data_IF_939145802812
#
_entry.id   IF_939145802812
#
_cell.length_a   1.000
_cell.length_b   1.000
_cell.length_c   1.000
_cell.angle_alpha   90.00
_cell.angle_beta   90.00
_cell.angle_gamma   90.00
#
_symmetry.space_group_name_H-M   'P 1'
#
loop_
_entity.id
_entity.type
_entity.pdbx_description
1 polymer ?
#
# COMPACT_ATOMS: atom_id res chain seq x y z
N UNK A 1 15.89 -10.13 -8.98
CA UNK A 1 17.35 -9.24 -8.65
C UNK A 1 17.30 -8.71 -7.75
N UNK A 2 16.43 -7.10 -7.89
CA UNK A 2 16.24 -6.35 -6.68
C UNK A 2 15.49 -6.96 -5.15
N UNK A 3 14.67 -8.15 -5.44
CA UNK A 3 14.11 -8.39 -4.23
C UNK A 3 15.46 -9.34 -3.43
N UNK A 4 16.34 -9.95 -4.29
CA UNK A 4 17.24 -10.32 -3.36
C UNK A 4 18.79 -9.46 -2.38
N UNK A 5 18.27 -8.34 -3.54
CA UNK A 5 19.40 -7.07 -2.80
C UNK A 5 18.63 -6.27 -1.40
N UNK A 6 17.41 -6.50 -1.21
CA UNK A 6 17.01 -5.64 -0.19
C UNK A 6 15.42 -5.13 -0.28
N UNK A 7 15.52 -4.88 -1.63
CA UNK A 7 13.91 -4.26 -2.07
C UNK A 7 12.91 -5.12 -1.92
N UNK A 8 11.60 -4.73 -1.02
CA UNK A 8 10.56 -5.00 -0.48
C UNK A 8 9.20 -4.94 -2.08
N UNK A 9 8.51 -5.44 -1.85
CA UNK A 9 7.14 -5.66 -3.27
C UNK A 9 6.51 -6.22 -2.91
N UNK A 10 5.62 -4.53 -2.32
CA UNK A 10 4.18 -4.47 -2.28
C UNK A 10 2.97 -5.04 -2.89
N UNK A 11 1.59 -4.91 -2.86
CA UNK A 11 0.51 -5.67 -3.93
C UNK A 11 0.58 -4.02 -4.45
N UNK A 12 -0.25 -3.54 -5.49
CA UNK A 12 -1.15 -2.35 -6.13
C UNK A 12 -2.16 -2.89 -6.29
N UNK A 13 -2.71 -3.74 -6.12
CA UNK A 13 -4.02 -5.04 -6.25
C UNK A 13 -3.18 -5.63 -8.09
N UNK A 14 -3.66 -6.47 -8.64
CA UNK A 14 -3.76 -7.19 -10.41
C UNK A 14 -3.80 -5.63 -11.01
N UNK A 15 -4.88 -5.24 -11.14
CA UNK A 15 -5.15 -4.38 -12.42
C UNK A 15 -5.38 -3.24 -12.64
N UNK A 16 -4.89 -2.75 -11.02
CA UNK A 16 -5.15 -1.16 -10.77
C UNK A 16 -6.38 -0.39 -10.66
N UNK A 17 -7.26 -1.63 -10.81
CA UNK A 17 -9.02 -1.12 -11.01
C UNK A 17 -9.19 -0.16 -9.26
N UNK A 18 -9.91 0.74 -9.73
CA UNK A 18 -10.66 1.52 -8.38
C UNK A 18 -11.72 0.29 -8.02
N UNK A 19 -11.33 0.63 -6.73
CA UNK A 19 -12.45 -0.22 -5.71
C UNK A 19 -13.56 -0.64 -5.88
N UNK A 20 -14.68 0.98 -5.87
CA UNK A 20 -15.89 1.58 -6.33
C UNK A 20 -16.54 0.96 -6.98
N UNK A 21 -15.70 0.67 -8.39
CA UNK A 21 -16.28 -0.66 -9.27
C UNK A 21 -16.24 -1.70 -9.34
N UNK A 22 -15.39 -2.39 -8.18
CA UNK A 22 -15.51 -3.62 -7.78
C UNK A 22 -16.21 -4.20 -7.14
N UNK A 23 -17.32 -6.07 -7.19
CA UNK A 23 -18.11 -6.50 -6.39
C UNK A 23 -16.81 -6.62 -5.25
N UNK A 24 -17.44 -7.54 -4.44
CA UNK A 24 -16.18 -8.08 -3.24
C UNK A 24 -15.46 -9.10 -3.79
N UNK A 25 -16.31 -10.40 -4.29
CA UNK A 25 -15.35 -11.42 -4.96
C UNK A 25 -14.01 -10.52 -6.21
N UNK A 26 -14.49 -9.50 -6.61
CA UNK A 26 -13.64 -8.89 -7.69
C UNK A 26 -12.71 -8.41 -7.16
N UNK A 27 -12.62 -8.27 -5.74
CA UNK A 27 -11.69 -7.65 -4.97
C UNK A 27 -10.81 -8.30 -4.44
N UNK A 28 -11.62 -9.02 -4.15
CA UNK A 28 -10.70 -10.63 -3.25
C UNK A 28 -10.05 -11.41 -4.58
N UNK A 29 -10.43 -11.55 -5.27
CA UNK A 29 -9.85 -11.26 -6.70
C UNK A 29 -8.11 -10.88 -7.21
N UNK A 30 -8.67 -9.71 -7.17
CA UNK A 30 -7.56 -8.58 -7.55
C UNK A 30 -6.70 -8.69 -6.40
N UNK A 31 -6.86 -9.03 -4.90
CA UNK A 31 -5.89 -8.88 -3.84
C UNK A 31 -5.18 -10.11 -3.94
N UNK A 32 -5.79 -11.47 -4.40
CA UNK A 32 -5.33 -12.59 -4.04
C UNK A 32 -4.51 -12.83 -5.42
N UNK A 33 -4.78 -12.21 -6.40
CA UNK A 33 -4.30 -12.25 -7.70
C UNK A 33 -2.89 -11.53 -7.82
N UNK A 34 -2.94 -10.17 -7.29
CA UNK A 34 -1.87 -9.84 -6.67
C UNK A 34 -0.61 -10.53 -6.02
N UNK A 35 -0.54 -10.49 -4.81
CA UNK A 35 -0.02 -11.43 -3.66
C UNK A 35 0.37 -13.28 -4.54
N UNK A 36 -0.87 -13.55 -5.26
CA UNK A 36 0.22 -14.52 -5.27
C UNK A 36 0.97 -14.81 -6.56
N UNK A 37 1.24 -13.41 -7.49
CA UNK A 37 2.32 -13.09 -8.86
C UNK A 37 3.56 -12.91 -7.62
N UNK A 38 3.23 -11.55 -6.97
CA UNK A 38 4.71 -11.11 -6.33
C UNK A 38 5.41 -12.35 -5.58
N UNK A 39 4.10 -12.97 -5.00
CA UNK A 39 5.04 -14.12 -4.11
C UNK A 39 5.66 -15.28 -5.18
N UNK A 40 5.63 -15.27 -5.74
CA UNK A 40 5.96 -16.40 -7.04
C UNK A 40 6.81 -15.71 -7.81
N UNK A 41 7.47 -14.45 -7.82
CA UNK A 41 8.41 -14.07 -8.95
C UNK A 41 9.26 -13.64 -7.75
N UNK A 42 9.18 -12.96 -6.38
CA UNK A 42 9.99 -12.88 -5.17
C UNK A 42 10.50 -14.30 -4.33
N UNK A 43 10.03 -14.85 -4.38
CA UNK A 43 9.93 -15.91 -3.43
C UNK A 43 9.74 -15.72 -1.92
N UNK A 44 9.10 -14.39 -1.61
CA UNK A 44 9.08 -14.06 -0.43
C UNK A 44 7.67 -13.55 -0.41
N UNK A 45 7.11 -13.80 1.27
CA UNK A 45 5.94 -13.39 1.69
C UNK A 45 5.45 -12.05 1.39
N UNK A 46 3.93 -11.70 0.54
CA UNK A 46 4.15 -10.06 0.09
C UNK A 46 2.60 -9.77 1.28
N UNK A 47 2.71 -9.00 2.21
CA UNK A 47 2.34 -8.75 3.26
C UNK A 47 1.99 -7.18 3.37
N UNK A 48 2.05 -6.70 2.55
CA UNK A 48 1.73 -4.79 2.60
C UNK A 48 1.10 -4.70 0.64
N UNK A 49 0.05 -3.64 0.96
CA UNK A 49 -0.54 -2.94 0.17
C UNK A 49 -0.48 -1.74 -0.32
N UNK A 50 -0.78 -1.01 -1.43
CA UNK A 50 -0.94 0.32 -1.89
C UNK A 50 -2.56 0.24 -2.38
N UNK A 51 -3.99 1.08 -2.02
CA UNK A 51 -4.82 1.25 -2.82
C UNK A 51 -4.56 1.76 -3.98
N UNK A 52 -5.29 1.93 -5.39
CA UNK A 52 -5.02 2.60 -6.26
C UNK A 52 -5.47 3.76 -6.26
N UNK A 53 -5.31 4.74 -6.42
CA UNK A 53 -5.81 5.87 -6.15
C UNK A 53 -5.92 6.58 -4.76
N UNK A 54 -5.57 5.46 -3.90
CA UNK A 54 -5.37 6.06 -2.88
C UNK A 54 -6.96 6.05 -1.82
N UNK A 55 -7.76 5.05 -2.59
CA UNK A 55 -9.10 4.77 -2.18
C UNK A 55 -8.82 3.67 -1.30
N UNK A 56 -9.75 3.72 -0.18
CA UNK A 56 -9.38 2.60 1.12
C UNK A 56 -11.21 2.92 1.58
N UNK A 57 -11.29 1.69 1.68
CA UNK A 57 -12.76 1.39 2.40
C UNK A 57 -12.73 0.55 3.29
N UNK A 58 -13.79 0.21 4.30
CA UNK A 58 -13.99 -0.59 5.49
C UNK A 58 -14.04 -2.42 4.61
N UNK A 59 -14.47 -2.35 3.41
CA UNK A 59 -14.51 -3.60 2.85
C UNK A 59 -13.10 -3.98 2.42
N UNK A 60 -12.99 -3.20 1.59
CA UNK A 60 -10.91 -3.05 1.47
C UNK A 60 -10.18 -4.02 3.02
N UNK A 61 -10.22 -3.28 3.52
CA UNK A 61 -9.51 -3.35 4.74
C UNK A 61 -9.62 -4.95 5.35
N UNK A 62 -11.28 -5.17 5.40
CA UNK A 62 -11.68 -6.45 5.70
C UNK A 62 -11.04 -7.66 4.93
N UNK A 63 -11.11 -7.54 3.71
CA UNK A 63 -10.61 -8.78 2.72
C UNK A 63 -9.11 -8.61 2.61
N UNK A 64 -8.68 -7.56 2.43
CA UNK A 64 -7.39 -7.68 2.41
C UNK A 64 -6.69 -8.50 3.80
N UNK A 65 -7.37 -8.29 4.90
CA UNK A 65 -6.81 -9.39 6.08
C UNK A 65 -6.94 -10.46 5.71
N UNK A 66 -8.16 -10.88 5.11
CA UNK A 66 -8.89 -12.39 4.82
C UNK A 66 -7.95 -12.87 3.91
N UNK A 67 -7.36 -11.94 2.78
CA UNK A 67 -5.93 -12.59 1.86
C UNK A 67 -4.78 -12.20 2.68
N UNK A 68 -4.72 -12.29 3.62
CA UNK A 68 -3.35 -12.12 4.53
C UNK A 68 -2.33 -10.96 4.53
N UNK A 69 -3.03 -9.56 3.75
CA UNK A 69 -1.86 -8.97 4.15
C UNK A 69 -2.52 -8.10 5.58
N UNK A 70 -1.56 -7.87 6.31
CA UNK A 70 -1.19 -6.80 7.23
C UNK A 70 -0.59 -5.54 7.48
N UNK A 71 -0.58 -4.89 6.13
CA UNK A 71 -0.34 -3.50 6.36
C UNK A 71 -1.02 -3.14 5.04
N UNK A 72 -1.56 -1.66 4.70
CA UNK A 72 -2.35 -1.47 3.97
C UNK A 72 -1.49 0.55 4.04
N UNK A 73 -1.77 0.44 2.48
CA UNK A 73 -1.50 2.52 2.30
C UNK A 73 -3.09 3.27 1.47
N UNK A 74 -3.46 4.39 1.80
CA UNK A 74 -4.36 4.55 1.04
C UNK A 74 -4.48 6.20 1.13
N UNK A 75 -5.63 7.06 1.86
CA UNK A 75 -5.50 8.56 0.67
C UNK A 75 -4.68 9.22 2.46
N UNK A 76 -4.39 8.30 3.66
CA UNK A 76 -4.21 9.28 4.33
C UNK A 76 -3.01 10.25 4.19
N UNK A 77 -2.76 11.44 4.54
CA UNK A 77 -1.41 12.22 5.00
C UNK A 77 -1.07 11.81 6.23
N UNK A 78 0.62 12.36 6.08
CA UNK A 78 1.05 12.66 7.46
C UNK A 78 1.73 11.39 8.11
N UNK A 79 2.41 11.54 8.90
CA UNK A 79 3.09 10.69 9.39
C UNK A 79 2.29 9.36 10.48
N UNK A 80 2.96 7.99 10.17
CA UNK A 80 2.24 7.00 10.64
C UNK A 80 2.67 6.46 12.06
N UNK A 81 1.87 6.49 13.09
CA UNK A 81 2.27 6.05 14.39
C UNK A 81 1.68 4.55 14.66
N UNK A 82 1.66 4.28 16.34
CA UNK A 82 1.71 3.30 16.40
C UNK A 82 0.17 2.96 16.67
N UNK A 83 -0.37 3.80 16.53
CA UNK A 83 -1.99 4.35 17.34
C UNK A 83 -3.07 3.64 15.53
N UNK A 84 -2.19 4.21 14.60
CA UNK A 84 -2.74 4.37 13.14
C UNK A 84 -3.86 2.90 12.62
N UNK A 85 -4.26 3.03 12.32
CA UNK A 85 -4.68 1.28 11.47
C UNK A 85 -4.46 0.71 10.47
N UNK A 86 -3.61 -0.26 10.81
CA UNK A 86 -2.75 -1.25 9.83
C UNK A 86 -2.77 -1.03 8.55
N UNK A 87 -4.18 -1.19 8.44
CA UNK A 87 -4.76 -1.54 6.94
C UNK A 87 -4.83 -0.13 6.11
N UNK A 88 -4.72 0.90 6.64
CA UNK A 88 -4.63 2.38 6.14
C UNK A 88 -3.74 3.34 6.37
N UNK A 89 -2.47 3.08 6.45
CA UNK A 89 -1.32 3.77 7.13
C UNK A 89 -1.46 5.17 6.22
N UNK A 90 -1.41 6.42 7.25
CA UNK A 90 -0.90 7.15 6.37
C UNK A 90 0.25 7.52 5.76
N UNK A 91 0.52 8.04 4.67
CA UNK A 91 2.28 8.49 4.11
C UNK A 91 2.22 9.79 4.00
N UNK A 92 3.98 10.08 3.95
CA UNK A 92 4.18 11.68 3.52
C UNK A 92 3.95 11.83 1.59
N UNK A 93 3.64 12.56 1.27
CA UNK A 93 3.52 12.81 -0.21
C UNK A 93 4.84 13.20 -0.55
N UNK A 94 5.81 12.78 -1.52
CA UNK A 94 6.88 13.03 -1.70
C UNK A 94 6.64 13.61 -3.79
N UNK A 95 6.54 14.98 -3.55
CA UNK A 95 6.30 15.31 -5.46
C UNK A 95 7.52 15.59 -6.04
N UNK A 96 7.62 14.57 -7.31
CA UNK A 96 8.62 15.28 -8.12
C UNK A 96 8.64 16.54 -9.02
N UNK A 97 8.05 17.41 -8.58
CA UNK A 97 7.95 19.19 -8.95
C UNK A 97 8.53 19.68 -7.92
N UNK A 98 9.01 19.04 -6.93
CA UNK A 98 9.53 19.98 -5.84
C UNK A 98 11.09 20.29 -5.74
N UNK A 99 11.45 21.33 -5.07
CA UNK A 99 12.74 21.09 -4.85
C UNK A 99 13.27 20.29 -3.59
N UNK A 100 14.82 19.79 -3.57
CA UNK A 100 15.77 19.24 -2.33
C UNK A 100 15.41 19.66 -1.08
N UNK A 101 15.65 21.32 -0.83
CA UNK A 101 14.63 21.44 0.72
C UNK A 101 12.97 21.67 0.55
N UNK A 102 12.38 21.38 -0.29
CA UNK A 102 11.18 21.30 0.04
C UNK A 102 11.24 19.77 0.55
N UNK A 103 11.82 18.68 0.31
CA UNK A 103 11.81 17.57 0.43
C UNK A 103 12.54 17.38 1.82
N UNK A 104 13.38 18.06 2.00
CA UNK A 104 14.21 17.75 3.48
C UNK A 104 13.11 19.08 4.70
N UNK A 105 12.43 19.68 4.59
CA UNK A 105 11.16 20.32 5.09
C UNK A 105 10.12 19.81 5.30
N UNK A 106 9.69 18.56 4.20
CA UNK A 106 8.52 17.97 4.52
C UNK A 106 9.09 16.79 5.55
N UNK A 107 10.30 16.13 5.77
CA UNK A 107 10.16 15.07 6.28
C UNK A 107 10.83 15.54 8.13
N UNK A 108 11.64 16.63 8.12
CA UNK A 108 11.78 17.41 8.79
C UNK A 108 10.51 18.07 9.74
N UNK A 109 9.49 17.77 9.16
CA UNK A 109 8.36 18.65 9.80
C UNK A 109 7.06 17.53 10.27
N UNK A 110 7.93 16.21 10.01
CA UNK A 110 7.07 15.20 10.57
C UNK A 110 7.93 14.10 11.95
N UNK A 111 9.05 14.81 12.57
CA UNK A 111 10.26 14.34 13.15
C UNK A 111 9.95 15.16 14.31
N UNK A 112 9.00 16.52 14.41
CA UNK A 112 8.67 16.97 15.96
C UNK A 112 7.02 16.77 16.21
#
# INVERSE_FOLDING_TARGET
RLAGEGAFFGSHLATHRAIDGLSSSDLAAELLRSRMFIERWTGRPTTAFAAPFSVTDRRLGRLAKECGYRIGFGGRHGPAGLDCDPIDLPRIEIRGDRSLDDFVARVEAVLE
#
